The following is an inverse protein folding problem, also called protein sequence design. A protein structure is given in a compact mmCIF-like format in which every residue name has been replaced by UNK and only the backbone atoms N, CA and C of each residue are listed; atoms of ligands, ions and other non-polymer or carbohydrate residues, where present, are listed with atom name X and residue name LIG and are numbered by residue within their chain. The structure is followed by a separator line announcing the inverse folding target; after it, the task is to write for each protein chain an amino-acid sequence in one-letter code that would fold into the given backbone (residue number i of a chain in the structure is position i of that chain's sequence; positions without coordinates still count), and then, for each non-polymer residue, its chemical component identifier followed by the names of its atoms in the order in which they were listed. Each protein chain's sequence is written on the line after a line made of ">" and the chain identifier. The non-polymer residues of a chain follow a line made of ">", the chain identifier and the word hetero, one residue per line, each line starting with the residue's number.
data_IF_504145199933
#
_entry.id   IF_504145199933
#
_cell.length_a   1.000
_cell.length_b   1.000
_cell.length_c   1.000
_cell.angle_alpha   90.00
_cell.angle_beta   90.00
_cell.angle_gamma   90.00
#
_symmetry.space_group_name_H-M   'P 1'
#
loop_
_entity.id
_entity.type
_entity.pdbx_description
1 polymer ?
#
# COMPACT_ATOMS: atom_id res chain seq x y z
N UNK A 1 22.73 -13.11 12.91
CA UNK A 1 21.94 -12.33 13.37
C UNK A 1 20.78 -13.01 12.15
N UNK A 2 19.52 -13.66 12.57
CA UNK A 2 18.21 -14.05 11.77
C UNK A 2 17.83 -13.16 10.91
N UNK A 3 18.26 -12.94 9.96
CA UNK A 3 17.97 -11.45 8.68
C UNK A 3 16.25 -12.24 8.48
N UNK A 4 15.26 -11.48 9.05
CA UNK A 4 13.95 -11.79 8.74
C UNK A 4 13.61 -11.01 7.43
N UNK A 5 12.62 -12.27 6.73
CA UNK A 5 12.99 -11.96 5.32
C UNK A 5 11.82 -11.09 4.76
N UNK A 6 12.12 -10.17 3.48
CA UNK A 6 10.85 -9.39 3.35
C UNK A 6 9.29 -9.92 3.24
N UNK A 7 8.73 -8.92 4.03
CA UNK A 7 7.48 -8.94 3.94
C UNK A 7 6.57 -7.45 3.47
N UNK A 8 5.49 -7.65 2.21
CA UNK A 8 5.41 -6.47 1.68
C UNK A 8 3.65 -6.73 1.64
N UNK A 9 3.13 -5.61 2.15
CA UNK A 9 1.70 -5.13 1.80
C UNK A 9 1.28 -3.84 0.57
N UNK A 10 0.37 -5.17 -0.29
CA UNK A 10 0.01 -3.33 -1.14
C UNK A 10 -1.45 -2.61 -0.26
N UNK A 11 -1.88 -1.88 -0.48
CA UNK A 11 -3.21 -0.86 -0.10
C UNK A 11 -3.20 0.18 -0.80
N UNK A 12 -4.58 0.33 -1.47
CA UNK A 12 -4.55 1.35 -2.69
C UNK A 12 -4.62 2.72 -1.29
N UNK A 13 -4.32 3.98 -2.04
CA UNK A 13 -4.29 5.67 -1.75
C UNK A 13 -6.10 5.93 -1.35
N UNK A 14 -6.71 5.36 -0.73
CA UNK A 14 -8.26 5.35 -0.73
C UNK A 14 -8.46 5.90 0.42
N UNK A 15 -8.84 6.96 0.40
CA UNK A 15 -9.62 7.80 1.60
C UNK A 15 -11.01 7.11 2.30
N UNK A 16 -11.41 6.31 1.47
CA UNK A 16 -12.64 4.98 2.12
C UNK A 16 -12.10 3.89 3.25
N UNK A 17 -10.30 3.83 3.27
CA UNK A 17 -10.09 3.08 4.36
C UNK A 17 -10.56 4.41 5.22
N UNK A 18 -9.95 4.93 5.41
CA UNK A 18 -10.57 6.04 6.68
C UNK A 18 -12.21 5.63 7.53
N UNK A 19 -12.29 5.40 8.63
CA UNK A 19 -13.61 5.42 8.97
C UNK A 19 -14.50 6.11 8.70
N UNK A 20 -13.35 7.46 9.90
CA UNK A 20 -14.67 8.98 8.80
C UNK A 20 -15.00 9.48 8.22
N UNK A 21 -13.72 8.63 7.19
CA UNK A 21 -14.26 9.28 5.96
C UNK A 21 -14.89 8.18 4.81
N UNK A 22 -14.80 7.01 4.69
CA UNK A 22 -14.97 6.46 4.21
C UNK A 22 -16.70 5.91 4.67
N UNK A 23 -17.06 6.33 5.67
CA UNK A 23 -18.18 5.93 6.89
C UNK A 23 -18.54 4.44 6.73
N UNK A 24 -19.96 4.08 6.39
CA UNK A 24 -21.19 2.80 6.26
C UNK A 24 -21.07 2.18 5.07
N UNK A 25 -20.51 2.65 3.77
CA UNK A 25 -21.05 2.42 2.28
C UNK A 25 -20.60 0.94 2.31
N UNK A 26 -20.86 -0.12 2.04
CA UNK A 26 -20.71 -1.54 1.77
C UNK A 26 -19.05 -1.52 0.87
N UNK A 27 -18.88 -0.64 0.04
CA UNK A 27 -17.58 -0.58 -0.37
C UNK A 27 -16.50 -0.46 0.43
N UNK A 28 -16.67 1.12 0.89
CA UNK A 28 -15.62 1.40 2.07
C UNK A 28 -15.54 0.70 3.00
N UNK A 29 -16.75 -0.29 3.78
CA UNK A 29 -16.59 -1.46 4.41
C UNK A 29 -15.51 -2.65 4.16
N UNK A 30 -15.87 -3.23 2.90
CA UNK A 30 -15.39 -4.33 2.72
C UNK A 30 -13.68 -3.34 2.35
N UNK A 31 -13.50 -2.74 1.49
CA UNK A 31 -11.67 -2.67 1.43
C UNK A 31 -11.31 -1.90 2.81
N UNK A 32 -11.63 -1.57 3.53
CA UNK A 32 -11.47 -1.09 4.95
C UNK A 32 -10.77 -2.60 5.78
N UNK A 33 -11.93 -3.40 5.76
CA UNK A 33 -11.45 -4.83 6.35
C UNK A 33 -10.55 -5.32 5.61
N UNK A 34 -10.48 -5.47 4.73
CA UNK A 34 -9.12 -6.27 3.97
C UNK A 34 -7.96 -5.21 3.93
N UNK A 35 -7.98 -4.10 3.72
CA UNK A 35 -6.83 -3.21 4.23
C UNK A 35 -6.46 -3.61 5.68
N UNK A 36 -7.05 -3.54 6.78
CA UNK A 36 -6.96 -3.96 8.13
C UNK A 36 -6.22 -5.44 8.38
N UNK A 37 -7.02 -6.50 7.71
CA UNK A 37 -6.59 -7.88 7.68
C UNK A 37 -5.24 -8.12 6.70
N UNK A 38 -4.78 -7.37 5.69
CA UNK A 38 -3.61 -7.68 4.78
C UNK A 38 -2.59 -7.01 5.78
N UNK A 39 -2.70 -5.80 6.22
CA UNK A 39 -2.28 -5.37 7.18
C UNK A 39 -1.13 -5.71 8.22
N UNK A 40 -2.31 -6.53 9.27
CA UNK A 40 -2.28 -7.56 10.06
C UNK A 40 -0.47 -8.40 9.61
N UNK A 41 -0.55 -9.01 8.91
CA UNK A 41 -0.26 -9.72 8.10
C UNK A 41 1.52 -9.86 7.95
N UNK A 42 2.22 -8.16 8.46
CA UNK A 42 3.52 -7.56 8.48
C UNK A 42 3.75 -8.39 9.53
N UNK A 43 3.20 -8.82 10.78
CA UNK A 43 3.02 -9.16 12.10
C UNK A 43 2.84 -10.48 12.48
N UNK A 44 2.62 -11.29 11.40
CA UNK A 44 1.98 -12.97 11.59
C UNK A 44 3.15 -13.59 12.64
N UNK A 45 4.49 -13.33 12.47
CA UNK A 45 5.43 -14.58 12.93
C UNK A 45 5.90 -13.74 14.42
N UNK A 46 6.26 -12.50 14.72
CA UNK A 46 6.40 -11.55 15.69
C UNK A 46 6.13 -12.54 16.66
N UNK A 47 6.83 -12.02 18.04
CA UNK A 47 7.04 -12.43 19.30
C UNK A 47 6.10 -11.59 19.99
N UNK A 48 4.98 -11.72 21.20
CA UNK A 48 4.57 -10.58 22.10
C UNK A 48 5.35 -9.71 22.00
N UNK A 49 4.59 -8.64 22.14
CA UNK A 49 6.20 -7.29 22.90
C UNK A 49 7.23 -6.85 21.96
N UNK A 50 8.07 -7.14 20.64
CA UNK A 50 8.51 -7.06 19.94
C UNK A 50 8.66 -5.65 19.07
N UNK A 51 8.97 -4.66 19.76
CA UNK A 51 8.73 -3.49 18.67
C UNK A 51 9.20 -3.75 17.42
N UNK A 52 7.81 -3.40 16.60
CA UNK A 52 8.34 -3.17 15.00
C UNK A 52 8.24 -2.50 14.26
N UNK A 53 9.28 -2.40 13.01
CA UNK A 53 9.20 -0.74 12.61
C UNK A 53 8.81 -1.41 11.37
N UNK A 54 8.40 -0.38 10.22
CA UNK A 54 7.90 -0.56 9.22
C UNK A 54 7.77 0.63 8.28
N UNK A 55 8.14 0.38 7.21
CA UNK A 55 8.63 1.54 5.93
C UNK A 55 7.07 1.77 5.65
N UNK A 56 6.66 2.91 5.52
CA UNK A 56 5.70 3.05 4.42
C UNK A 56 6.20 3.55 2.87
N UNK A 57 5.90 3.38 1.91
CA UNK A 57 6.58 3.53 0.34
C UNK A 57 5.09 4.08 -0.20
N UNK A 58 5.43 5.48 -0.26
CA UNK A 58 4.38 6.47 -0.93
C UNK A 58 4.67 6.59 -2.48
N UNK A 59 5.98 5.99 -3.09
CA UNK A 59 6.18 7.11 -4.23
C UNK A 59 7.01 8.40 -4.01
N UNK A 60 7.50 8.72 -5.16
CA UNK A 60 7.79 10.44 -5.07
C UNK A 60 6.29 10.80 -5.69
N UNK A 61 6.08 11.77 -4.41
CA UNK A 61 5.06 12.65 -5.10
C UNK A 61 5.51 14.01 -5.97
N UNK A 62 4.68 13.71 -6.99
CA UNK A 62 5.05 15.21 -7.49
C UNK A 62 4.70 16.34 -6.60
N UNK A 63 5.72 17.34 -6.96
CA UNK A 63 6.38 18.81 -6.03
C UNK A 63 5.18 19.36 -5.71
N UNK A 64 4.51 19.64 -4.59
CA UNK A 64 3.63 19.87 -3.68
C UNK A 64 2.78 20.99 -4.91
N UNK A 65 1.61 21.03 -4.95
CA UNK A 65 0.92 22.11 -5.40
C UNK A 65 0.81 23.50 -4.89
N UNK A 66 1.58 24.59 -4.80
CA UNK A 66 1.60 26.01 -4.27
C UNK A 66 0.83 26.15 -2.94
N UNK A 67 -0.73 25.37 -3.47
CA UNK A 67 -1.92 25.55 -2.83
C UNK A 67 -2.17 24.71 -1.65
N UNK A 68 -1.42 23.38 -1.32
CA UNK A 68 -1.64 22.52 -0.39
C UNK A 68 -0.97 22.81 0.89
N UNK A 69 -1.46 23.91 1.90
CA UNK A 69 -1.29 23.52 3.06
C UNK A 69 -2.03 22.48 4.14
N UNK A 70 -1.08 21.61 3.86
CA UNK A 70 -1.62 20.33 4.68
C UNK A 70 -1.82 20.75 6.16
N UNK A 71 -2.40 20.51 6.91
CA UNK A 71 -1.88 20.13 7.81
C UNK A 71 -1.40 19.39 8.33
N UNK A 72 0.05 19.07 8.92
CA UNK A 72 1.12 18.20 9.24
C UNK A 72 0.21 17.22 10.41
N UNK A 73 -0.07 16.35 10.43
CA UNK A 73 -0.22 15.05 11.09
C UNK A 73 -2.05 14.44 11.23
N UNK A 74 -2.53 15.29 10.33
CA UNK A 74 -3.84 15.50 10.56
C UNK A 74 -5.10 15.30 9.04
N UNK A 75 -5.87 14.52 9.11
CA UNK A 75 -7.14 14.44 7.99
C UNK A 75 -7.97 15.40 7.70
N UNK A 76 -7.92 16.63 8.83
CA UNK A 76 -8.70 18.03 8.82
C UNK A 76 -8.49 18.99 7.15
N UNK A 77 -7.55 18.56 6.53
CA UNK A 77 -7.63 19.08 4.81
C UNK A 77 -9.18 18.51 4.39
N UNK A 78 -9.41 16.82 4.52
CA UNK A 78 -10.76 16.10 4.12
C UNK A 78 -11.68 16.19 5.23
N UNK A 79 -12.22 17.19 5.98
CA UNK A 79 -12.87 17.76 6.74
C UNK A 79 -13.50 16.34 7.81
N UNK A 80 -12.00 16.00 8.30
CA UNK A 80 -12.77 15.07 9.28
C UNK A 80 -11.00 15.68 10.32
N UNK A 81 -11.79 14.80 11.91
CA UNK A 81 -10.76 14.96 12.91
C UNK A 81 -10.43 14.09 13.53
N UNK A 82 -9.25 13.41 12.83
CA UNK A 82 -8.19 12.61 12.54
C UNK A 82 -7.10 12.83 12.17
N UNK A 83 -6.24 12.13 13.59
CA UNK A 83 -4.58 12.67 13.84
C UNK A 83 -4.23 11.33 13.79
N UNK A 84 -2.64 11.44 13.45
CA UNK A 84 -1.57 10.24 13.10
C UNK A 84 -0.15 10.90 13.81
N UNK A 85 0.60 10.03 14.08
CA UNK A 85 1.42 10.39 14.32
C UNK A 85 2.86 10.51 13.52
N UNK A 86 2.59 11.83 12.52
CA UNK A 86 3.36 12.48 11.61
C UNK A 86 2.90 11.79 10.25
N UNK A 87 3.43 12.96 9.32
CA UNK A 87 2.96 12.90 7.79
C UNK A 87 2.50 14.12 6.86
N UNK A 88 2.57 14.09 6.28
CA UNK A 88 1.84 15.43 5.64
C UNK A 88 1.40 15.07 4.15
N UNK A 89 1.79 13.78 3.47
CA UNK A 89 1.27 13.83 2.37
C UNK A 89 -0.15 12.58 2.56
N UNK A 90 -0.94 12.92 2.04
CA UNK A 90 -2.23 11.80 2.10
C UNK A 90 -1.52 10.34 1.80
N UNK A 91 -1.05 9.39 1.23
CA UNK A 91 -0.75 8.65 1.29
C UNK A 91 0.32 8.27 2.64
N UNK A 92 0.85 8.83 2.98
CA UNK A 92 1.79 9.03 4.26
C UNK A 92 0.71 8.76 5.54
N UNK A 93 -0.27 9.95 5.77
CA UNK A 93 -0.98 9.65 6.61
C UNK A 93 -2.26 8.82 6.35
N UNK A 94 -2.66 7.85 5.31
CA UNK A 94 -3.25 6.96 5.34
C UNK A 94 -2.26 5.65 5.85
N UNK A 95 -1.32 5.10 5.86
CA UNK A 95 -0.32 4.28 6.09
C UNK A 95 0.31 4.58 7.51
N UNK A 96 0.34 5.57 8.34
CA UNK A 96 0.31 5.74 10.09
C UNK A 96 -0.86 5.50 10.03
N UNK A 97 -2.42 6.40 9.68
CA UNK A 97 -3.55 5.36 10.31
C UNK A 97 -3.98 3.94 10.30
N UNK A 98 -3.70 3.50 8.90
CA UNK A 98 -3.39 1.85 9.53
C UNK A 98 -2.87 1.10 10.74
N UNK A 99 -1.33 1.47 9.95
CA UNK A 99 -0.55 0.91 11.50
C UNK A 99 -0.94 1.76 12.79
N UNK A 100 -1.07 2.67 13.07
CA UNK A 100 -1.75 2.55 14.16
C UNK A 100 -3.61 2.25 14.53
N UNK A 101 -4.18 1.94 13.85
CA UNK A 101 -5.24 1.35 14.27
C UNK A 101 -4.99 -0.30 14.30
N UNK A 102 -3.82 -1.02 13.77
CA UNK A 102 -3.24 -2.14 13.64
C UNK A 102 -2.86 -2.19 15.47
N UNK A 103 -1.69 -1.01 16.07
CA UNK A 103 -1.76 -1.62 17.04
C UNK A 103 -2.47 -1.09 18.04
N UNK A 104 -3.86 0.15 17.66
CA UNK A 104 -4.45 0.07 18.98
C UNK A 104 -5.37 -1.16 18.95
N UNK A 105 -5.65 -1.87 17.85
CA UNK A 105 -6.62 -3.23 17.89
C UNK A 105 -5.79 -4.70 18.44
N UNK A 106 -4.36 -4.45 18.24
CA UNK A 106 -3.53 -5.28 18.98
C UNK A 106 -2.99 -5.17 20.24
N UNK A 107 -3.37 -4.03 20.71
CA UNK A 107 -3.07 -3.71 22.50
C UNK A 107 -3.62 -4.52 22.97
N UNK A 108 -2.65 -5.54 23.91
CA UNK A 108 -3.89 -6.08 24.95
C UNK A 108 -3.14 -5.32 26.65
N UNK A 109 -3.55 -3.96 26.82
CA UNK A 109 -3.53 -3.30 28.00
C UNK A 109 -2.81 -1.74 27.82
N UNK A 110 -2.46 -1.25 28.64
CA UNK A 110 -2.45 0.40 28.49
C UNK A 110 -0.70 1.19 28.10
N UNK A 111 0.08 -0.12 27.41
CA UNK A 111 0.86 0.33 26.94
C UNK A 111 1.16 -0.59 25.86
N UNK A 112 0.39 0.06 24.69
CA UNK A 112 -0.03 -0.32 23.19
C UNK A 112 1.33 -1.00 22.24
N UNK A 113 1.33 -1.80 21.73
CA UNK A 113 2.49 -1.54 21.03
C UNK A 113 2.85 -0.65 20.14
N UNK A 114 4.29 -0.38 20.13
CA UNK A 114 5.00 0.87 19.47
C UNK A 114 5.22 0.41 18.51
N UNK A 115 4.58 0.83 17.26
CA UNK A 115 5.46 0.73 16.06
C UNK A 115 5.93 1.93 15.24
N UNK A 116 7.21 1.81 14.81
CA UNK A 116 7.81 2.94 14.63
C UNK A 116 7.43 2.89 12.96
N UNK A 117 7.13 3.72 12.15
CA UNK A 117 7.35 3.72 11.24
C UNK A 117 7.85 4.87 10.08
N UNK A 118 8.42 4.85 9.54
CA UNK A 118 9.26 5.56 8.38
C UNK A 118 8.71 5.24 6.97
N UNK A 119 8.96 6.82 6.49
CA UNK A 119 8.41 7.12 4.91
C UNK A 119 9.77 6.80 4.39
N UNK A 120 8.95 6.23 2.66
CA UNK A 120 10.24 6.21 1.41
C UNK A 120 9.72 6.06 0.30
N UNK A 121 10.44 6.90 -0.27
CA UNK A 121 10.13 6.91 -1.86
C UNK A 121 9.84 5.96 -2.70
N UNK A 122 10.90 4.58 -2.12
CA UNK A 122 11.21 3.38 -2.83
C UNK A 122 11.16 2.41 -2.14
N UNK A 123 11.33 1.20 -2.63
CA UNK A 123 11.04 0.02 -1.98
C UNK A 123 12.64 -0.15 -1.87
N UNK A 124 13.45 -0.28 -2.70
CA UNK A 124 14.94 -0.09 -2.94
C UNK A 124 15.59 0.67 -1.49
N UNK A 125 15.11 1.78 -1.08
CA UNK A 125 15.71 2.65 -0.39
C UNK A 125 15.09 2.08 1.49
N UNK A 126 13.90 1.15 1.53
CA UNK A 126 13.70 1.17 2.79
C UNK A 126 14.13 -0.34 2.77
N UNK A 127 14.62 -0.86 1.83
CA UNK A 127 15.57 -2.30 1.84
C UNK A 127 16.74 -1.90 2.32
N UNK A 128 17.84 -0.80 1.49
CA UNK A 128 18.87 -0.73 2.02
C UNK A 128 19.00 0.16 3.52
N UNK A 129 17.24 1.02 4.00
CA UNK A 129 17.73 0.83 5.53
C UNK A 129 17.59 -0.29 6.43
N UNK A 130 17.31 -1.30 5.71
CA UNK A 130 17.18 -2.45 6.67
C UNK A 130 15.92 -2.67 7.42
N UNK A 131 15.17 -2.30 6.48
CA UNK A 131 13.40 -2.62 6.71
C UNK A 131 12.93 -3.93 6.12
N UNK A 132 12.41 -4.69 6.49
CA UNK A 132 11.85 -5.99 6.61
C UNK A 132 10.22 -5.99 6.38
N UNK A 133 9.91 -5.28 6.84
CA UNK A 133 8.14 -5.06 6.79
C UNK A 133 8.25 -4.02 5.83
N UNK A 134 7.48 -3.99 4.93
CA UNK A 134 7.28 -3.12 3.58
C UNK A 134 5.14 -3.02 3.52
N UNK A 135 4.72 -1.59 3.78
CA UNK A 135 3.71 -1.19 3.45
C UNK A 135 3.18 -0.17 2.64
N UNK A 136 2.82 -0.73 1.46
CA UNK A 136 3.20 0.48 -0.02
C UNK A 136 1.65 0.64 -0.30
N UNK A 137 1.49 2.71 -0.60
CA UNK A 137 0.20 2.82 -0.56
C UNK A 137 0.18 2.42 -2.23
N UNK A 138 -0.61 2.36 -3.18
CA UNK A 138 -0.59 2.80 -4.33
C UNK A 138 -2.22 1.91 -5.07
N UNK A 139 -2.35 3.03 -6.03
CA UNK A 139 -3.49 2.80 -6.31
C UNK A 139 -3.46 1.75 -8.04
N UNK A 140 -4.43 1.36 -8.55
CA UNK A 140 -4.56 0.65 -9.68
C UNK A 140 -5.04 1.45 -10.74
N UNK A 141 -5.51 1.06 -11.61
CA UNK A 141 -5.71 2.20 -13.04
C UNK A 141 -7.21 2.98 -12.68
N UNK A 142 -7.03 4.32 -13.22
CA UNK A 142 -7.91 5.24 -13.26
C UNK A 142 -9.02 4.97 -14.25
N UNK A 143 -10.17 5.80 -14.54
CA UNK A 143 -10.92 5.40 -15.78
C UNK A 143 -11.67 4.35 -15.96
N UNK A 144 -11.76 3.09 -15.22
CA UNK A 144 -12.21 2.07 -15.52
C UNK A 144 -13.65 1.85 -16.22
N UNK A 145 -14.43 3.07 -15.25
CA UNK A 145 -16.09 3.12 -15.91
C UNK A 145 -16.29 4.45 -15.78
N UNK A 146 -17.72 4.81 -16.57
CA UNK A 146 -18.35 5.78 -16.59
C UNK A 146 -18.20 7.43 -15.31
N UNK A 147 -18.75 5.92 -13.94
CA UNK A 147 -18.35 6.74 -12.62
C UNK A 147 -17.65 7.27 -12.10
N UNK A 148 -16.05 6.77 -12.98
CA UNK A 148 -14.75 7.64 -12.39
C UNK A 148 -14.71 9.03 -12.85
N UNK A 149 -14.01 9.32 -11.62
CA UNK A 149 -13.59 10.90 -11.36
C UNK A 149 -13.34 11.81 -12.81
N UNK A 150 -12.35 10.80 -13.65
CA UNK A 150 -11.34 11.48 -14.81
C UNK A 150 -12.57 11.16 -16.18
N UNK A 151 -13.52 10.42 -15.52
CA UNK A 151 -14.39 9.40 -16.73
C UNK A 151 -13.46 7.80 -17.27
N UNK A 152 -13.76 7.89 -18.71
CA UNK A 152 -13.26 6.22 -19.22
C UNK A 152 -12.41 7.08 -19.92
N UNK A 153 -11.09 6.15 -19.66
CA UNK A 153 -9.87 6.39 -19.65
C UNK A 153 -9.71 4.95 -20.74
N UNK A 154 -9.44 5.11 -22.02
CA UNK A 154 -8.95 4.28 -23.31
C UNK A 154 -7.25 2.88 -22.84
N UNK A 155 -7.47 2.26 -22.58
CA UNK A 155 -6.63 1.63 -21.56
C UNK A 155 -6.06 1.01 -20.42
N UNK A 156 -7.29 1.77 -19.88
CA UNK A 156 -7.43 1.67 -18.16
C UNK A 156 -7.45 0.64 -17.64
N UNK A 157 -8.31 -0.72 -18.47
CA UNK A 157 -8.23 -1.80 -18.16
C UNK A 157 -7.33 -2.92 -18.32
N UNK A 158 -6.60 -2.66 -19.31
CA UNK A 158 -4.96 -3.29 -19.46
C UNK A 158 -4.31 -3.07 -18.20
N UNK A 159 -4.16 -1.40 -17.89
CA UNK A 159 -3.29 -1.29 -16.73
C UNK A 159 -3.90 -1.74 -15.91
N UNK A 160 -4.71 -1.55 -15.32
CA UNK A 160 -5.88 -2.13 -13.81
C UNK A 160 -5.74 -3.72 -13.66
N UNK A 161 -5.44 -4.32 -14.93
CA UNK A 161 -5.06 -5.93 -14.98
C UNK A 161 -3.57 -6.14 -14.86
N UNK A 162 -2.75 -5.31 -15.32
CA UNK A 162 -1.31 -5.55 -15.10
C UNK A 162 -0.98 -5.07 -13.53
N UNK A 163 -1.34 -4.48 -12.84
CA UNK A 163 -1.61 -3.92 -11.88
C UNK A 163 -2.01 -5.11 -10.68
N UNK A 164 -3.36 -5.62 -11.08
CA UNK A 164 -3.85 -7.02 -10.25
C UNK A 164 -2.97 -7.85 -10.40
N UNK A 165 -2.18 -8.33 -11.80
CA UNK A 165 -1.62 -9.64 -11.94
C UNK A 165 -0.06 -9.09 -11.19
N UNK A 166 0.52 -7.83 -10.85
CA UNK A 166 1.40 -8.03 -10.04
C UNK A 166 1.35 -7.78 -8.91
N UNK A 167 -0.06 -7.39 -8.15
CA UNK A 167 -0.54 -7.37 -6.74
C UNK A 167 -0.86 -9.14 -6.50
N UNK A 168 -1.38 -9.79 -6.95
CA UNK A 168 -1.74 -11.24 -6.90
C UNK A 168 -1.34 -12.34 -7.03
N UNK A 169 -0.18 -11.97 -8.55
CA UNK A 169 0.02 -13.66 -9.37
C UNK A 169 1.40 -13.74 -9.11
N UNK A 170 1.88 -14.64 -9.39
CA UNK A 170 3.73 -15.26 -9.54
C UNK A 170 3.85 -14.61 -11.07
N UNK A 171 4.66 -13.69 -11.18
CA UNK A 171 5.59 -12.78 -12.51
C UNK A 171 6.29 -13.37 -12.81
N UNK A 172 6.84 -14.10 -12.52
CA UNK A 172 8.01 -14.84 -13.00
C UNK A 172 7.79 -15.24 -14.66
N UNK A 173 6.78 -15.00 -14.97
CA UNK A 173 7.27 -15.32 -16.69
C UNK A 173 6.27 -13.87 -17.29
N UNK A 174 6.19 -12.34 -16.15
CA UNK A 174 5.99 -11.63 -17.49
C UNK A 174 7.21 -10.76 -17.48
N UNK A 175 7.67 -10.08 -18.38
CA UNK A 175 9.00 -9.24 -18.80
C UNK A 175 8.58 -7.88 -18.60
N UNK A 176 8.92 -7.29 -17.24
CA UNK A 176 8.53 -5.97 -16.79
C UNK A 176 9.13 -5.02 -17.07
N UNK A 177 10.02 -5.08 -18.18
CA UNK A 177 10.90 -4.09 -18.46
C UNK A 177 10.60 -3.61 -19.55
N UNK A 178 9.90 -4.07 -20.10
CA UNK A 178 8.63 -3.79 -21.13
C UNK A 178 7.39 -3.30 -20.88
N UNK A 179 6.99 -3.06 -19.30
CA UNK A 179 5.81 -2.71 -19.00
C UNK A 179 5.44 -1.01 -19.33
N UNK A 180 5.25 -0.82 -20.57
CA UNK A 180 4.83 0.52 -20.68
C UNK A 180 3.61 0.99 -20.11
N UNK A 181 3.61 1.77 -18.99
CA UNK A 181 1.90 2.02 -18.37
C UNK A 181 1.69 3.30 -19.24
N UNK A 182 0.28 3.03 -19.91
CA UNK A 182 0.35 4.37 -20.46
C UNK A 182 -0.19 5.25 -20.02
N UNK A 183 0.40 6.24 -19.85
CA UNK A 183 -0.09 7.98 -19.63
C UNK A 183 -1.45 7.95 -20.38
N UNK A 184 -2.54 8.66 -19.31
CA UNK A 184 -2.74 9.30 -18.17
C UNK A 184 -3.16 8.71 -17.03
N UNK A 185 -3.37 7.28 -17.37
CA UNK A 185 -4.19 6.44 -16.48
C UNK A 185 -3.35 5.65 -15.27
N UNK A 186 -2.04 5.80 -14.93
CA UNK A 186 -1.67 5.10 -14.37
C UNK A 186 -0.65 6.06 -13.31
N UNK A 187 -1.56 7.00 -12.39
CA UNK A 187 -0.92 7.82 -11.15
C UNK A 187 0.67 7.52 -10.43
N UNK A 188 0.64 5.97 -10.56
CA UNK A 188 1.67 5.04 -9.60
C UNK A 188 2.30 4.31 -10.30
N UNK A 189 2.70 4.64 -11.55
CA UNK A 189 3.26 3.39 -12.24
C UNK A 189 4.71 2.96 -12.04
N UNK A 190 5.29 4.10 -11.67
CA UNK A 190 6.57 3.74 -10.98
C UNK A 190 6.97 3.42 -9.65
N UNK A 191 6.02 2.92 -8.79
CA UNK A 191 5.57 2.18 -7.81
C UNK A 191 5.39 0.63 -8.16
N UNK A 192 4.06 0.62 -9.23
CA UNK A 192 4.01 -0.84 -9.73
C UNK A 192 5.00 -1.51 -10.28
N UNK A 193 6.34 -0.72 -11.13
CA UNK A 193 7.43 -0.72 -11.57
C UNK A 193 8.07 -1.58 -10.31
N UNK A 194 8.43 -0.37 -9.38
CA UNK A 194 9.26 -1.21 -8.23
C UNK A 194 8.90 -2.44 -7.10
N UNK A 195 7.49 -2.60 -7.41
CA UNK A 195 6.89 -3.86 -7.08
C UNK A 195 7.52 -5.21 -7.71
N UNK A 196 7.47 -5.10 -9.28
CA UNK A 196 7.37 -5.69 -9.81
C UNK A 196 9.37 -6.48 -10.13
N UNK A 197 10.31 -5.14 -9.89
CA UNK A 197 11.31 -5.37 -9.61
C UNK A 197 11.82 -6.37 -8.29
N UNK A 198 11.07 -5.55 -7.52
CA UNK A 198 11.07 -6.59 -5.78
C UNK A 198 11.00 -8.12 -6.06
N UNK A 199 9.97 -8.19 -6.90
CA UNK A 199 9.57 -9.74 -7.06
C UNK A 199 10.38 -10.30 -7.58
N UNK A 200 10.79 -9.60 -8.63
CA UNK A 200 12.28 -10.86 -9.25
C UNK A 200 13.36 -10.73 -8.92
N UNK A 201 14.28 -9.72 -8.43
CA UNK A 201 15.25 -9.30 -7.21
C UNK A 201 15.00 -10.54 -6.07
N UNK A 202 14.10 -10.46 -5.47
CA UNK A 202 14.14 -11.61 -4.39
C UNK A 202 14.00 -13.01 -4.67
N UNK A 203 13.39 -13.45 -5.91
CA UNK A 203 13.28 -14.59 -7.15
C UNK A 203 14.68 -15.03 -7.13
N UNK A 204 15.85 -13.96 -7.64
CA UNK A 204 17.15 -14.43 -8.16
C UNK A 204 17.85 -14.10 -7.36
N UNK A 205 17.39 -13.79 -5.87
CA UNK A 205 18.12 -14.01 -4.89
C UNK A 205 17.76 -15.29 -4.27
N UNK A 206 17.20 -16.36 -4.92
CA UNK A 206 16.75 -17.66 -4.00
C UNK A 206 16.10 -17.47 -3.03
N UNK A 207 14.87 -17.06 -3.31
CA UNK A 207 13.86 -16.77 -2.28
C UNK A 207 12.69 -17.18 -3.37
N UNK A 208 11.62 -18.00 -2.75
CA UNK A 208 10.43 -17.96 -3.32
C UNK A 208 9.53 -16.58 -3.13
N UNK A 209 8.60 -15.95 -3.29
CA UNK A 209 7.33 -14.61 -3.53
C UNK A 209 5.70 -15.66 -2.97
N UNK A 210 5.87 -15.43 -1.84
CA UNK A 210 4.45 -16.12 -1.87
C UNK A 210 3.56 -14.68 -1.88
N UNK A 211 2.20 -14.51 -2.83
CA UNK A 211 1.70 -13.65 -2.74
C UNK A 211 -0.07 -13.86 -2.92
N UNK A 212 -0.34 -13.21 -1.92
CA UNK A 212 -1.99 -13.50 -1.92
C UNK A 212 -2.80 -11.98 -1.90
N UNK A 213 -3.74 -12.08 -2.67
CA UNK A 213 -4.55 -10.96 -3.07
C UNK A 213 -6.15 -11.19 -2.20
N UNK A 214 -6.28 -9.90 -1.87
CA UNK A 214 -7.53 -9.79 -0.95
C UNK A 214 -8.84 -9.14 -1.03
N UNK A 215 -8.39 -8.04 -2.02
CA UNK A 215 -8.99 -7.30 -2.82
C UNK A 215 -8.74 -6.60 -4.23
N UNK A 216 -9.82 -7.28 -5.32
CA UNK A 216 -9.53 -6.54 -6.55
C UNK A 216 -10.17 -6.31 -7.09
N UNK A 217 -10.98 -4.89 -7.02
CA UNK A 217 -11.72 -4.37 -7.83
C UNK A 217 -12.10 -3.00 -7.86
N UNK A 218 -13.14 -2.77 -8.98
CA UNK A 218 -12.68 -1.05 -9.07
C UNK A 218 -13.95 -0.11 -8.93
N UNK A 219 -14.09 -0.22 -7.90
CA UNK A 219 -15.54 0.88 -7.12
C UNK A 219 -14.98 2.02 -7.74
N UNK A 220 -16.01 2.74 -8.32
CA UNK A 220 -16.27 4.20 -8.76
C UNK A 220 -15.06 4.07 -9.94
N UNK A 221 -14.78 3.52 -10.56
CA UNK A 221 -13.93 3.54 -12.00
C UNK A 221 -12.40 3.62 -11.76
N UNK A 222 -12.19 3.11 -10.26
CA UNK A 222 -10.87 3.31 -9.57
C UNK A 222 -10.22 1.67 -8.93
N UNK A 223 -9.37 1.27 -9.84
CA UNK A 223 -8.65 -0.04 -9.86
C UNK A 223 -7.69 -0.02 -8.08
N UNK A 224 -8.50 -0.98 -7.20
CA UNK A 224 -7.83 -0.74 -6.11
C UNK A 224 -7.70 -2.47 -5.49
N UNK A 225 -6.50 -2.63 -5.08
CA UNK A 225 -5.87 -4.11 -5.23
C UNK A 225 -5.11 -4.14 -3.84
N UNK A 226 -5.67 -5.12 -2.88
CA UNK A 226 -5.05 -5.13 -1.47
C UNK A 226 -4.28 -6.38 -1.94
N UNK A 227 -3.32 -6.53 -1.31
CA UNK A 227 -2.27 -8.07 -1.45
C UNK A 227 -1.54 -7.88 -0.11
N UNK A 228 -1.08 -9.25 0.25
CA UNK A 228 0.06 -9.33 0.75
C UNK A 228 1.61 -10.18 -0.11
N UNK A 229 2.17 -10.31 0.73
CA UNK A 229 3.49 -11.01 -0.12
C UNK A 229 4.63 -11.54 1.04
N UNK A 230 4.73 -12.65 1.19
CA UNK A 230 5.97 -13.16 1.58
C UNK A 230 7.03 -13.89 1.15
N UNK A 231 7.91 -13.33 1.22
CA UNK A 231 9.22 -13.68 0.75
C UNK A 231 9.97 -15.26 2.05
N UNK A 232 9.53 -16.88 1.13
CA UNK A 232 10.11 -17.61 2.29
C UNK A 232 11.42 -17.91 1.25
N UNK A 233 12.44 -18.92 2.46
CA UNK A 233 13.80 -19.38 1.71
C UNK A 233 13.33 -20.42 0.97
N UNK A 234 14.09 -20.89 -0.50
CA UNK A 234 14.35 -22.25 -1.27
C UNK A 234 14.25 -23.22 -0.29
#
# INVERSE_FOLDING_TARGET
>A
MNSRLPRLVIVPRALLIVEELGGFAPTATELRRHARETVATLWTDDEPGEPGAVAIITGRMQAKSPHQTSAPDSFSPYAVDVTVSGGTELPELLGRWLIEDYARRNSEGPTGRVIQATCFDSIAEALAAGHTRLLVLVDGAFGLADDSPVGVIEGAAEVDALCSLIAGQDCSSINVENIVFPAPGAYAAELWQQLSKAAESWTGSGMTVVKRSYYDRAPYGIGYHVASWQCVAK
#
